data_IF_363627994881
#
_entry.id   IF_363627994881
#
_cell.length_a   1.000
_cell.length_b   1.000
_cell.length_c   1.000
_cell.angle_alpha   90.00
_cell.angle_beta   90.00
_cell.angle_gamma   90.00
#
_symmetry.space_group_name_H-M   'P 1'
#
loop_
_entity.id
_entity.type
_entity.pdbx_description
1 polymer ?
#
# COMPACT_ATOMS: atom_id res chain seq x y z
N UNK A 1 25.24 17.11 3.81
CA UNK A 1 25.94 15.76 3.01
C UNK A 1 25.87 14.40 2.88
N UNK A 2 24.77 13.09 3.25
CA UNK A 2 24.84 12.20 2.86
C UNK A 2 23.45 11.89 2.75
N UNK A 3 23.47 11.81 1.27
CA UNK A 3 23.76 10.04 0.77
C UNK A 3 22.73 9.74 1.12
N UNK A 4 21.41 9.69 0.29
CA UNK A 4 20.24 8.59 0.32
C UNK A 4 20.11 7.69 -0.84
N UNK A 5 21.22 6.71 -0.55
CA UNK A 5 21.42 5.60 -1.26
C UNK A 5 20.37 4.74 -1.96
N UNK A 6 20.18 4.67 -3.27
CA UNK A 6 19.10 4.12 -3.74
C UNK A 6 18.29 2.55 -3.29
N UNK A 7 17.33 2.87 -2.75
CA UNK A 7 16.43 1.47 -2.67
C UNK A 7 16.29 0.89 -3.87
N UNK A 8 16.62 -0.13 -4.49
CA UNK A 8 16.40 -0.80 -5.56
C UNK A 8 15.94 -1.93 -4.95
N UNK A 9 14.52 -1.95 -4.91
CA UNK A 9 13.76 -3.31 -4.07
C UNK A 9 14.29 -5.09 -5.51
N UNK A 10 15.27 -5.77 -4.28
CA UNK A 10 15.19 -6.50 -5.11
C UNK A 10 13.82 -7.27 -5.30
N UNK A 11 13.66 -8.63 -6.07
CA UNK A 11 12.30 -9.49 -6.00
C UNK A 11 12.60 -10.75 -5.16
N UNK A 12 12.33 -9.86 -4.30
CA UNK A 12 12.44 -11.43 -3.02
C UNK A 12 11.70 -10.95 -2.01
N UNK A 13 10.30 -10.55 -2.15
CA UNK A 13 8.92 -10.68 -1.32
C UNK A 13 8.48 -12.23 -1.38
N UNK A 14 9.33 -13.42 -1.43
CA UNK A 14 9.00 -14.54 -1.48
C UNK A 14 10.04 -15.10 -0.19
N UNK A 15 10.98 -14.52 0.33
CA UNK A 15 11.37 -14.92 1.35
C UNK A 15 11.23 -14.92 2.96
N UNK A 16 10.85 -13.89 3.44
CA UNK A 16 9.80 -13.35 4.58
C UNK A 16 8.83 -14.34 5.26
N UNK A 17 8.60 -15.41 4.60
CA UNK A 17 7.42 -16.32 5.09
C UNK A 17 8.46 -17.55 5.13
N UNK A 18 8.85 -17.85 6.23
CA UNK A 18 9.71 -19.33 6.75
C UNK A 18 10.37 -18.78 8.23
N UNK A 19 9.91 -19.18 9.09
CA UNK A 19 10.74 -19.60 10.73
C UNK A 19 11.92 -19.45 10.69
N UNK A 20 12.63 -18.36 11.61
CA UNK A 20 12.74 -19.12 12.81
C UNK A 20 13.09 -18.45 13.79
N UNK A 21 12.54 -18.65 15.18
CA UNK A 21 12.67 -17.84 16.64
C UNK A 21 14.10 -18.23 16.66
N UNK A 22 15.12 -17.76 16.42
CA UNK A 22 16.92 -18.25 16.79
C UNK A 22 17.29 -17.33 17.63
N UNK A 23 16.27 -16.56 18.83
CA UNK A 23 17.56 -16.04 19.58
C UNK A 23 17.17 -16.35 21.24
N UNK A 24 18.35 -17.31 21.77
CA UNK A 24 18.21 -17.57 23.05
C UNK A 24 17.79 -16.68 23.77
N UNK A 25 16.83 -15.95 23.93
CA UNK A 25 16.03 -15.95 25.47
C UNK A 25 16.06 -15.97 26.97
N UNK A 26 17.68 -16.40 27.04
CA UNK A 26 17.57 -17.10 28.92
C UNK A 26 16.79 -16.07 29.38
N UNK A 27 16.26 -15.41 29.27
CA UNK A 27 16.00 -14.34 30.16
C UNK A 27 14.40 -13.69 29.72
N UNK A 28 13.34 -14.76 29.25
CA UNK A 28 12.13 -13.89 28.68
C UNK A 28 11.16 -15.17 29.73
N UNK A 29 10.43 -14.30 31.01
CA UNK A 29 9.88 -15.01 31.96
C UNK A 29 8.27 -14.69 31.13
N UNK A 30 7.72 -14.43 29.99
CA UNK A 30 6.88 -13.78 29.09
C UNK A 30 6.72 -14.89 28.20
N UNK A 31 5.66 -15.68 28.61
CA UNK A 31 4.79 -16.79 27.64
C UNK A 31 4.35 -16.07 26.01
N UNK A 32 5.47 -16.38 25.51
CA UNK A 32 4.89 -15.99 24.01
C UNK A 32 3.70 -16.63 23.49
N UNK A 33 2.23 -16.05 23.77
CA UNK A 33 1.16 -16.68 23.91
C UNK A 33 0.44 -16.85 21.95
N UNK A 34 0.65 -17.87 21.52
CA UNK A 34 0.36 -17.63 19.94
C UNK A 34 -1.25 -16.72 19.32
N UNK A 35 -1.29 -16.16 20.17
CA UNK A 35 -2.98 -15.04 19.65
C UNK A 35 -2.28 -13.76 19.03
N UNK A 36 -0.95 -13.70 18.94
CA UNK A 36 -0.82 -12.57 18.39
C UNK A 36 -0.44 -12.87 16.48
N UNK A 37 -1.59 -13.38 16.36
CA UNK A 37 -2.16 -13.63 14.38
C UNK A 37 -1.82 -11.74 14.35
N UNK A 38 -0.89 -11.33 13.94
CA UNK A 38 -1.01 -9.25 13.43
C UNK A 38 -2.37 -9.47 12.76
N UNK A 39 -3.53 -8.68 13.32
CA UNK A 39 -4.16 -8.19 12.56
C UNK A 39 -3.67 -7.26 12.11
N UNK A 40 -3.24 -6.92 10.82
CA UNK A 40 -2.60 -5.79 9.97
C UNK A 40 -3.66 -4.70 10.26
N UNK A 41 -4.06 -3.49 11.01
CA UNK A 41 -5.11 -2.41 10.99
C UNK A 41 -5.32 -2.49 9.57
N UNK A 42 -6.46 -1.91 9.17
CA UNK A 42 -6.52 -1.40 7.74
C UNK A 42 -6.22 -0.06 7.71
N UNK A 43 -6.18 0.49 9.14
CA UNK A 43 -5.71 1.97 8.71
C UNK A 43 -4.00 2.11 8.76
N UNK A 44 -3.21 1.13 9.55
CA UNK A 44 -1.82 0.74 9.21
C UNK A 44 -1.57 0.74 7.68
N UNK A 45 -2.23 -0.27 6.70
CA UNK A 45 -1.99 -0.60 5.73
C UNK A 45 -2.35 0.64 4.72
N UNK A 46 -2.99 1.60 5.33
CA UNK A 46 -3.33 3.21 4.52
C UNK A 46 -2.80 3.60 4.91
N UNK A 47 -1.78 3.85 5.89
CA UNK A 47 -0.93 5.12 6.18
C UNK A 47 0.80 4.29 5.59
N UNK A 48 0.62 3.25 5.23
CA UNK A 48 1.95 2.41 4.03
C UNK A 48 1.80 2.93 3.03
N UNK A 49 0.15 2.87 2.27
CA UNK A 49 0.36 2.87 0.90
C UNK A 49 -0.03 4.39 0.53
N UNK A 50 -0.46 5.30 1.26
CA UNK A 50 -0.41 6.71 1.25
C UNK A 50 1.26 7.19 1.68
N UNK A 51 1.92 6.87 2.49
CA UNK A 51 3.37 7.18 2.80
C UNK A 51 4.31 6.93 1.45
N UNK A 52 3.52 6.17 0.63
CA UNK A 52 4.69 5.28 -0.38
C UNK A 52 4.35 6.03 -1.57
N UNK A 53 2.98 6.44 -1.43
CA UNK A 53 2.08 6.83 -3.38
C UNK A 53 2.46 8.61 -2.59
N UNK A 54 2.48 9.44 -1.93
CA UNK A 54 2.61 10.58 -1.69
C UNK A 54 4.27 10.86 -1.72
N UNK A 55 5.12 9.90 -1.20
CA UNK A 55 6.84 9.91 -1.94
C UNK A 55 7.24 9.98 -3.16
N UNK A 56 6.30 9.01 -3.45
CA UNK A 56 6.34 8.91 -5.56
C UNK A 56 6.17 10.44 -5.87
N UNK A 57 4.56 11.07 -5.74
CA UNK A 57 4.03 11.90 -6.25
C UNK A 57 4.91 12.68 -5.78
N UNK A 58 5.82 13.25 -4.57
CA UNK A 58 6.84 14.52 -4.53
C UNK A 58 8.03 14.10 -4.95
N UNK A 59 8.30 12.96 -5.48
CA UNK A 59 9.62 12.87 -5.92
C UNK A 59 9.10 13.20 -8.11
N UNK A 60 7.68 13.02 -8.24
CA UNK A 60 7.63 13.38 -9.54
C UNK A 60 7.82 12.16 -10.44
N UNK A 61 7.45 10.66 -9.60
CA UNK A 61 7.78 9.49 -10.07
C UNK A 61 6.19 9.14 -10.59
N UNK A 62 5.85 9.73 -11.58
CA UNK A 62 4.24 9.26 -11.84
C UNK A 62 3.93 7.91 -12.57
N UNK A 63 5.52 7.29 -13.15
CA UNK A 63 4.80 5.95 -13.41
C UNK A 63 4.89 4.81 -12.66
N UNK A 64 6.07 4.89 -11.91
CA UNK A 64 5.39 4.27 -10.56
C UNK A 64 3.82 3.90 -9.64
N UNK A 65 3.66 5.22 -10.00
CA UNK A 65 2.23 5.18 -9.33
C UNK A 65 1.23 4.96 -10.20
N UNK A 66 1.27 4.84 -11.68
CA UNK A 66 0.68 4.56 -12.68
C UNK A 66 0.85 2.44 -12.68
N UNK A 67 1.92 2.23 -12.54
CA UNK A 67 1.86 1.10 -12.46
C UNK A 67 1.67 0.03 -11.16
N UNK A 68 1.78 0.81 -10.11
CA UNK A 68 0.95 0.91 -8.96
C UNK A 68 -0.89 0.22 -8.85
N UNK A 69 -1.06 1.47 -9.73
CA UNK A 69 -2.64 1.91 -9.90
C UNK A 69 -3.31 0.85 -10.78
N UNK A 70 -2.28 0.31 -11.74
CA UNK A 70 -2.54 -0.70 -12.84
C UNK A 70 -2.82 -1.88 -11.94
N UNK A 71 -1.69 -2.60 -11.19
CA UNK A 71 -1.61 -3.29 -10.27
C UNK A 71 -2.55 -3.69 -9.20
N UNK A 72 -3.33 -2.71 -8.52
CA UNK A 72 -3.83 -2.77 -7.38
C UNK A 72 -4.83 -4.03 -7.51
N UNK A 73 -5.03 -4.65 -6.47
CA UNK A 73 -5.76 -5.92 -6.24
C UNK A 73 -7.48 -5.18 -6.29
N UNK A 74 -8.00 -5.76 -6.78
CA UNK A 74 -9.53 -5.05 -6.98
C UNK A 74 -10.41 -6.15 -5.83
N UNK A 75 -9.47 -6.96 -4.80
CA UNK A 75 -10.20 -8.01 -4.32
C UNK A 75 -10.30 -7.26 -2.85
N UNK A 76 -9.77 -5.72 -2.69
CA UNK A 76 -9.04 -5.09 -1.56
C UNK A 76 -10.52 -4.21 -0.60
N UNK A 77 -10.19 -4.10 0.30
CA UNK A 77 -11.67 -3.24 1.18
C UNK A 77 -11.61 -1.91 0.24
N UNK A 78 -13.03 -1.62 0.14
CA UNK A 78 -13.78 -0.49 -0.08
C UNK A 78 -12.71 0.91 0.10
N UNK A 79 -12.24 1.07 0.98
CA UNK A 79 -11.78 2.14 1.63
C UNK A 79 -10.65 1.62 1.51
N UNK A 80 -9.66 0.82 1.26
CA UNK A 80 -8.28 0.96 0.43
C UNK A 80 -8.02 1.50 -0.84
N UNK A 81 -9.25 0.95 -1.32
CA UNK A 81 -9.17 1.48 -3.18
C UNK A 81 -9.84 2.83 -3.14
N UNK A 82 -10.47 3.43 -1.93
CA UNK A 82 -10.74 5.13 -2.23
C UNK A 82 -9.74 5.46 -1.38
N UNK A 83 -8.91 4.84 -0.72
CA UNK A 83 -7.64 5.61 -0.06
C UNK A 83 -6.69 6.00 -1.67
N UNK A 84 -6.35 4.62 -2.28
CA UNK A 84 -5.70 5.09 -3.64
C UNK A 84 -6.17 6.19 -4.73
N UNK A 85 -7.77 6.28 -4.61
CA UNK A 85 -8.31 7.24 -5.74
C UNK A 85 -8.17 8.91 -5.14
N UNK A 86 -7.90 8.68 -3.39
CA UNK A 86 -8.05 10.08 -3.07
C UNK A 86 -6.57 10.81 -3.01
N UNK A 87 -5.29 10.03 -2.91
CA UNK A 87 -4.35 10.26 -3.07
C UNK A 87 -4.05 10.49 -4.38
N UNK A 88 -4.26 9.53 -5.05
CA UNK A 88 -3.56 9.94 -6.49
C UNK A 88 -4.64 11.21 -7.35
N UNK A 89 -5.17 11.91 -6.41
CA UNK A 89 -6.47 12.52 -7.14
C UNK A 89 -6.05 14.11 -7.29
N UNK A 90 -4.89 14.67 -6.98
CA UNK A 90 -3.89 15.71 -6.88
C UNK A 90 -3.15 15.50 -8.03
N UNK A 91 -2.64 14.19 -8.67
CA UNK A 91 -1.52 14.02 -9.57
C UNK A 91 -2.52 13.57 -10.70
N UNK A 92 -4.26 13.56 -10.69
CA UNK A 92 -4.72 12.72 -11.68
C UNK A 92 -4.91 13.16 -13.35
N UNK A 93 -4.22 14.05 -13.55
CA UNK A 93 -3.98 14.73 -14.92
C UNK A 93 -2.59 14.27 -14.96
N UNK A 94 -1.94 13.58 -14.57
CA UNK A 94 -0.60 12.69 -14.95
C UNK A 94 -0.59 11.70 -15.40
N UNK A 95 -1.70 10.80 -14.73
CA UNK A 95 -1.98 9.52 -14.47
C UNK A 95 -3.02 8.55 -15.49
N UNK A 96 -2.38 8.37 -16.28
CA UNK A 96 -3.00 7.94 -17.40
C UNK A 96 -4.28 6.77 -17.04
N UNK A 97 -3.75 6.04 -16.64
CA UNK A 97 -4.09 4.62 -15.61
C UNK A 97 -5.24 4.70 -14.68
N UNK A 98 -5.59 5.85 -14.04
CA UNK A 98 -6.32 6.38 -12.95
C UNK A 98 -8.12 6.33 -13.84
N UNK A 99 -7.91 6.75 -14.99
CA UNK A 99 -9.18 6.68 -15.14
C UNK A 99 -9.89 4.90 -15.39
N UNK A 100 -9.03 4.18 -15.99
CA UNK A 100 -9.10 2.79 -15.68
C UNK A 100 -9.46 2.56 -14.55
N UNK A 101 -8.98 2.87 -13.64
CA UNK A 101 -8.96 2.66 -12.16
C UNK A 101 -10.29 2.69 -11.57
N UNK A 102 -10.42 4.24 -11.88
CA UNK A 102 -11.75 4.67 -11.43
C UNK A 102 -13.17 4.25 -11.93
N UNK A 103 -12.91 3.69 -13.43
CA UNK A 103 -14.19 2.79 -13.61
C UNK A 103 -14.17 1.44 -13.35
N UNK A 104 -13.05 0.45 -12.87
CA UNK A 104 -13.28 -0.78 -12.28
C UNK A 104 -13.84 -0.39 -10.97
N UNK A 105 -13.39 0.70 -9.82
CA UNK A 105 -13.50 0.73 -8.79
C UNK A 105 -15.25 1.22 -8.37
N UNK A 106 -15.46 1.97 -9.82
CA UNK A 106 -17.04 2.23 -9.96
C UNK A 106 -17.90 1.28 -9.88
N UNK A 107 -17.41 0.14 -10.73
CA UNK A 107 -18.02 -1.42 -10.60
C UNK A 107 -18.50 -2.01 -9.51
N UNK A 108 -17.75 -1.73 -8.75
CA UNK A 108 -17.56 -2.48 -7.39
C UNK A 108 -18.56 -1.64 -6.46
N UNK A 109 -17.50 -0.58 -6.16
CA UNK A 109 -18.59 0.41 -5.04
C UNK A 109 -19.84 1.24 -5.27
N UNK A 110 -20.63 1.41 -4.67
CA UNK A 110 -21.52 2.39 -4.65
C UNK A 110 -21.33 3.91 -5.11
N UNK A 111 -22.18 4.77 -6.30
CA UNK A 111 -21.86 5.67 -6.55
C UNK A 111 -21.36 6.98 -5.58
N UNK A 112 -22.42 6.81 -4.67
CA UNK A 112 -22.13 7.75 -3.15
C UNK A 112 -21.27 7.63 -2.79
N UNK A 113 -20.22 6.76 -2.65
CA UNK A 113 -18.55 6.53 -1.68
C UNK A 113 -18.07 7.25 -2.84
N UNK A 114 -18.04 7.53 -4.07
CA UNK A 114 -17.27 7.92 -5.25
C UNK A 114 -17.17 9.34 -5.83
N UNK A 115 -18.48 10.12 -5.01
CA UNK A 115 -18.44 11.62 -5.19
C UNK A 115 -17.35 12.44 -4.92
N UNK A 116 -17.06 12.84 -6.28
CA UNK A 116 -15.67 13.79 -6.02
C UNK A 116 -14.46 13.56 -5.89
N UNK A 117 -13.96 11.97 -6.47
CA UNK A 117 -13.40 10.94 -6.34
C UNK A 117 -12.63 10.92 -8.27
N UNK A 118 -13.52 11.50 -8.87
CA UNK A 118 -13.75 11.77 -10.81
C UNK A 118 -11.95 12.40 -10.82
#
# INVERSE_FOLDING_TARGET
FQDIDRVVLPDTLSVLMNKKCNFRCDFCEFDCKPEDEERIDIEDRLDEIFGTIDNLLCAGDFDKVDEILRNVDMSESGDILIGYLSITLAASHNLSSRADFFRKVSEKLDPAELVGLE
#
